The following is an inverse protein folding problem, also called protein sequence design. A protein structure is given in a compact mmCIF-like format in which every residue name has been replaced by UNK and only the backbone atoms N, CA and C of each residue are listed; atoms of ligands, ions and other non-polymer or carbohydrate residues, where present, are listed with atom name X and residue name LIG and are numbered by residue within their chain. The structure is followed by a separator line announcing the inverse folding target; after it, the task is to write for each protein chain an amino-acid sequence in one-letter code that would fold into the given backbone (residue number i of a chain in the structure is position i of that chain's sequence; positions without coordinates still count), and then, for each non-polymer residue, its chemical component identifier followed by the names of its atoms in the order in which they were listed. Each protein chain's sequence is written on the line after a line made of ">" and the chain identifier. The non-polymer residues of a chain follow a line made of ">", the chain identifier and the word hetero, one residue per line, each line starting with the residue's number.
data_IF_717939356302
#
_entry.id   IF_717939356302
#
_cell.length_a   1.000
_cell.length_b   1.000
_cell.length_c   1.000
_cell.angle_alpha   90.00
_cell.angle_beta   90.00
_cell.angle_gamma   90.00
#
_symmetry.space_group_name_H-M   'P 1'
#
loop_
_entity.id
_entity.type
_entity.pdbx_description
1 polymer ?
#
# COMPACT_ATOMS: atom_id res chain seq x y z
N UNK A 1 -29.56 -22.27 67.72
CA UNK A 1 -28.55 -21.63 65.91
C UNK A 1 -28.70 -21.98 64.84
N UNK A 2 -29.47 -21.52 64.16
CA UNK A 2 -30.02 -22.05 62.51
C UNK A 2 -28.60 -21.55 61.30
N UNK A 3 -28.65 -22.28 60.86
CA UNK A 3 -27.19 -21.79 60.19
C UNK A 3 -28.15 -21.41 58.48
N UNK A 4 -28.27 -20.48 57.88
CA UNK A 4 -28.77 -20.05 56.45
C UNK A 4 -27.82 -20.47 55.50
N UNK A 5 -27.58 -21.24 54.22
CA UNK A 5 -26.56 -21.69 53.51
C UNK A 5 -27.37 -21.14 52.51
N UNK A 6 -27.17 -19.85 52.01
CA UNK A 6 -27.29 -18.84 50.64
C UNK A 6 -26.61 -19.39 49.40
N UNK A 7 -27.36 -20.39 48.63
CA UNK A 7 -26.82 -20.49 47.29
C UNK A 7 -26.66 -19.45 46.58
N UNK A 8 -25.77 -18.62 45.92
CA UNK A 8 -26.14 -18.03 44.80
C UNK A 8 -25.70 -19.19 43.13
N UNK A 9 -27.17 -19.23 42.34
CA UNK A 9 -26.85 -19.49 41.64
C UNK A 9 -26.15 -18.46 40.09
N UNK A 10 -25.01 -18.87 39.63
CA UNK A 10 -24.51 -18.17 39.04
C UNK A 10 -24.65 -18.58 37.53
N UNK A 11 -26.34 -18.07 37.14
CA UNK A 11 -26.91 -18.28 35.50
C UNK A 11 -25.90 -17.25 34.32
N UNK A 12 -24.70 -18.17 33.92
CA UNK A 12 -24.08 -18.43 32.67
C UNK A 12 -24.83 -18.20 31.59
N UNK A 13 -25.44 -17.07 31.18
CA UNK A 13 -26.21 -16.77 29.85
C UNK A 13 -25.16 -16.30 29.28
N UNK A 14 -25.17 -17.81 27.89
CA UNK A 14 -24.63 -17.57 26.97
C UNK A 14 -24.78 -16.43 26.07
N UNK A 15 -23.49 -15.30 25.73
CA UNK A 15 -23.51 -14.31 25.13
C UNK A 15 -23.53 -14.28 23.66
N UNK A 16 -24.67 -14.65 22.94
CA UNK A 16 -24.62 -14.55 21.53
C UNK A 16 -23.73 -13.65 20.86
N UNK A 17 -22.31 -13.68 20.82
CA UNK A 17 -21.50 -12.98 19.92
C UNK A 17 -22.27 -13.11 18.66
N UNK A 18 -23.27 -11.77 17.97
CA UNK A 18 -23.13 -11.85 16.63
C UNK A 18 -22.37 -11.23 16.18
N UNK A 19 -21.35 -12.06 15.37
CA UNK A 19 -20.22 -11.70 14.85
C UNK A 19 -21.06 -11.09 13.15
N UNK A 20 -21.40 -9.89 13.32
CA UNK A 20 -22.05 -9.13 12.24
C UNK A 20 -20.60 -9.13 11.60
N UNK A 21 -20.46 -10.45 10.64
CA UNK A 21 -19.19 -10.10 9.74
C UNK A 21 -19.96 -8.74 8.44
N UNK A 22 -19.63 -8.18 9.16
CA UNK A 22 -19.23 -6.50 8.48
C UNK A 22 -19.08 -7.16 6.82
N UNK A 23 -19.53 -6.75 5.91
CA UNK A 23 -18.90 -6.99 4.70
C UNK A 23 -17.68 -6.04 4.30
N UNK A 24 -16.53 -6.26 5.30
CA UNK A 24 -14.88 -5.52 5.45
C UNK A 24 -14.30 -4.73 4.60
N UNK A 25 -14.97 -5.30 3.36
CA UNK A 25 -14.14 -4.99 2.13
C UNK A 25 -14.47 -4.28 1.52
N UNK A 26 -16.14 -4.23 1.42
CA UNK A 26 -17.11 -3.08 0.63
C UNK A 26 -16.96 -1.55 1.68
N UNK A 27 -16.29 -1.59 2.47
CA UNK A 27 -16.09 -0.43 3.78
C UNK A 27 -14.98 -0.27 3.52
N UNK A 28 -13.84 -1.46 3.64
CA UNK A 28 -12.60 -0.96 3.09
C UNK A 28 -12.53 0.11 1.57
N UNK A 29 -12.99 -0.35 0.84
CA UNK A 29 -13.08 -0.10 -0.62
C UNK A 29 -13.63 1.65 -0.39
N UNK A 30 -14.44 1.95 0.28
CA UNK A 30 -15.17 3.20 0.17
C UNK A 30 -13.64 3.94 0.96
N UNK A 31 -13.45 3.27 2.04
CA UNK A 31 -12.59 4.65 2.98
C UNK A 31 -11.51 4.46 1.83
N UNK A 32 -10.96 3.56 1.23
CA UNK A 32 -9.62 3.49 0.27
C UNK A 32 -10.30 4.95 -0.75
N UNK A 33 -11.24 4.62 -1.48
CA UNK A 33 -11.79 5.68 -2.71
C UNK A 33 -11.64 6.86 -2.09
N UNK A 34 -12.34 6.69 -1.10
CA UNK A 34 -12.05 8.25 -0.27
C UNK A 34 -11.02 8.73 0.18
N UNK A 35 -9.89 7.96 1.00
CA UNK A 35 -8.71 8.63 0.48
C UNK A 35 -7.89 9.28 -0.56
N UNK A 36 -8.34 8.35 -1.63
CA UNK A 36 -7.50 9.06 -2.59
C UNK A 36 -8.21 10.34 -3.39
N UNK A 37 -9.11 10.79 -2.68
CA UNK A 37 -9.76 12.37 -3.19
C UNK A 37 -8.84 13.55 -2.55
N UNK A 38 -8.76 13.33 -1.64
CA UNK A 38 -8.48 14.86 -0.94
C UNK A 38 -7.45 15.56 -1.66
N UNK A 39 -7.16 16.52 -1.28
CA UNK A 39 -6.16 17.77 -1.68
C UNK A 39 -4.82 16.81 -0.96
N UNK A 40 -5.06 16.39 0.28
CA UNK A 40 -3.78 16.31 0.94
C UNK A 40 -3.13 14.69 0.52
N UNK A 41 -4.03 13.60 -0.21
CA UNK A 41 -3.69 12.61 -0.81
C UNK A 41 -2.60 13.40 -2.40
N UNK A 42 -3.53 14.10 -2.84
CA UNK A 42 -3.05 14.83 -4.19
C UNK A 42 -1.87 15.18 -4.11
N UNK A 43 -1.74 15.98 -3.23
CA UNK A 43 -0.63 16.61 -2.62
C UNK A 43 0.43 15.91 -2.24
N UNK A 44 0.65 14.49 -1.91
CA UNK A 44 1.64 13.72 -1.02
C UNK A 44 1.68 13.23 -2.49
N UNK A 45 0.81 12.81 -3.06
CA UNK A 45 0.74 11.87 -4.64
C UNK A 45 2.47 12.66 -5.38
N UNK A 46 1.57 14.15 -5.94
CA UNK A 46 2.86 14.52 -6.12
C UNK A 46 4.01 14.99 -5.77
N UNK A 47 4.20 14.86 -4.83
CA UNK A 47 5.51 14.93 -4.40
C UNK A 47 6.04 13.93 -3.93
N UNK A 48 5.52 12.91 -3.56
CA UNK A 48 6.16 11.68 -4.01
C UNK A 48 6.57 11.05 -5.33
N UNK A 49 5.82 11.88 -6.47
CA UNK A 49 6.32 11.48 -7.42
C UNK A 49 7.45 12.23 -8.44
N UNK A 50 7.72 13.25 -7.63
CA UNK A 50 8.45 14.11 -7.95
C UNK A 50 9.83 13.70 -6.76
N UNK A 51 9.84 12.98 -6.54
CA UNK A 51 11.15 12.47 -5.25
C UNK A 51 11.42 11.48 -6.12
N UNK A 52 10.20 10.63 -6.95
CA UNK A 52 10.71 9.45 -7.28
C UNK A 52 11.65 9.52 -8.77
N UNK A 53 11.12 10.32 -9.15
CA UNK A 53 11.62 11.37 -10.46
C UNK A 53 13.02 11.30 -10.43
N UNK A 54 13.41 11.96 -9.29
CA UNK A 54 15.01 12.73 -9.01
C UNK A 54 15.65 11.80 -8.52
N UNK A 55 14.80 10.73 -7.84
CA UNK A 55 15.54 9.37 -7.23
C UNK A 55 16.96 8.56 -8.25
N UNK A 56 16.28 8.54 -9.53
CA UNK A 56 16.37 7.83 -10.66
C UNK A 56 16.75 6.37 -10.37
N UNK A 57 15.99 5.47 -9.55
CA UNK A 57 16.26 4.33 -8.66
C UNK A 57 15.40 3.27 -9.90
N UNK A 58 16.78 2.72 -10.15
CA UNK A 58 16.45 1.42 -10.97
C UNK A 58 16.36 0.38 -10.50
N UNK A 59 16.47 -0.22 -9.45
CA UNK A 59 16.66 -1.40 -8.35
C UNK A 59 14.92 -1.55 -8.06
N UNK A 60 15.00 -2.62 -6.89
CA UNK A 60 13.89 -3.30 -6.18
C UNK A 60 13.89 -2.41 -4.62
N UNK A 61 12.81 -1.44 -4.43
CA UNK A 61 12.63 -0.76 -3.55
C UNK A 61 12.41 -1.72 -2.66
N UNK A 62 12.28 -2.76 -2.51
CA UNK A 62 12.68 -4.08 -1.74
C UNK A 62 13.62 -4.10 -0.83
N UNK A 63 14.67 -3.65 -1.57
CA UNK A 63 16.16 -3.62 -0.85
C UNK A 63 15.71 -2.74 0.55
N UNK A 64 14.95 -1.76 0.23
CA UNK A 64 14.81 -0.46 1.07
C UNK A 64 13.61 -0.46 2.59
N UNK A 65 14.01 -1.62 2.89
CA UNK A 65 12.48 -2.22 4.04
C UNK A 65 12.47 -1.38 5.01
N UNK A 66 13.39 -0.37 5.37
CA UNK A 66 13.25 0.77 6.20
C UNK A 66 13.81 1.75 5.97
N UNK A 67 13.31 2.72 6.82
CA UNK A 67 13.66 4.56 6.65
C UNK A 67 15.48 4.33 6.84
N UNK A 68 16.15 3.76 7.66
CA UNK A 68 17.44 3.81 7.71
C UNK A 68 18.21 3.06 6.37
N UNK A 69 17.56 2.10 5.89
CA UNK A 69 18.40 1.69 4.57
C UNK A 69 18.10 2.35 3.34
N UNK A 70 17.03 3.11 3.01
CA UNK A 70 16.54 3.91 2.39
C UNK A 70 17.67 5.16 2.17
N UNK A 71 17.55 5.77 3.60
CA UNK A 71 18.41 7.03 3.78
C UNK A 71 19.94 6.74 3.49
N UNK A 72 20.93 5.36 3.56
CA UNK A 72 21.47 4.82 3.84
C UNK A 72 22.36 4.55 2.44
N UNK A 73 20.92 4.57 1.47
CA UNK A 73 21.04 4.17 0.02
C UNK A 73 21.50 5.51 -0.61
N UNK A 74 20.42 5.91 -0.21
CA UNK A 74 20.16 7.56 -0.67
C UNK A 74 21.23 8.60 -0.40
N UNK A 75 22.41 8.27 0.43
CA UNK A 75 23.73 8.89 1.12
C UNK A 75 24.69 8.51 0.23
N UNK A 76 24.57 6.75 -0.40
CA UNK A 76 25.50 6.18 -1.35
C UNK A 76 25.30 6.39 -2.67
N UNK A 77 24.39 6.42 -3.08
CA UNK A 77 23.58 6.33 -4.32
C UNK A 77 23.45 8.25 -5.02
N UNK A 78 23.74 9.21 -4.13
CA UNK A 78 23.38 10.39 -4.21
C UNK A 78 23.90 11.35 -5.45
N UNK A 79 24.82 10.34 -5.89
CA UNK A 79 25.87 10.95 -7.23
C UNK A 79 25.08 10.42 -8.52
N UNK A 80 24.07 9.55 -7.89
CA UNK A 80 23.04 8.47 -9.52
C UNK A 80 22.25 8.67 -8.97
N UNK A 81 21.60 9.50 -8.59
CA UNK A 81 20.50 10.44 -8.46
C UNK A 81 20.43 12.15 -9.29
N UNK A 82 19.11 12.85 -9.35
CA UNK A 82 18.98 14.21 -9.85
C UNK A 82 18.70 14.89 -8.80
N UNK A 83 19.24 14.51 -7.49
CA UNK A 83 19.05 15.53 -6.73
C UNK A 83 20.88 16.49 -6.51
N UNK A 84 20.79 17.73 -6.31
CA UNK A 84 22.02 18.29 -6.92
C UNK A 84 23.08 17.67 -5.26
N UNK A 85 21.94 17.71 -4.53
CA UNK A 85 22.82 17.01 -3.14
C UNK A 85 22.24 16.24 -1.99
N UNK A 86 23.20 15.54 -1.03
CA UNK A 86 22.27 14.65 -0.18
C UNK A 86 21.40 16.50 0.96
N UNK A 87 21.32 17.30 0.63
CA UNK A 87 20.68 18.13 1.70
C UNK A 87 19.53 18.59 1.10
N UNK A 88 19.20 18.60 -0.66
CA UNK A 88 18.32 19.04 -1.13
C UNK A 88 17.05 17.28 -1.12
N UNK A 89 17.86 16.42 -1.33
CA UNK A 89 17.64 15.01 -1.42
C UNK A 89 16.52 15.08 -0.06
N UNK A 90 16.79 15.06 0.98
CA UNK A 90 16.20 15.06 2.41
C UNK A 90 15.46 16.13 2.92
N UNK A 91 15.49 17.15 1.88
CA UNK A 91 14.38 18.46 2.24
C UNK A 91 13.23 18.22 1.50
N UNK A 92 13.16 17.29 0.20
CA UNK A 92 12.61 16.93 -0.88
C UNK A 92 11.90 15.22 0.26
N UNK A 93 12.91 14.86 0.92
CA UNK A 93 12.07 13.38 1.40
C UNK A 93 11.35 13.70 2.77
N UNK A 94 11.70 14.70 3.59
CA UNK A 94 10.80 15.00 4.22
C UNK A 94 9.34 16.42 4.31
N UNK A 95 9.74 16.86 2.75
CA UNK A 95 8.49 16.99 2.62
C UNK A 95 7.48 16.00 2.02
N UNK A 96 8.08 14.90 1.61
CA UNK A 96 7.12 13.66 1.35
C UNK A 96 6.21 13.15 2.79
N UNK A 97 7.05 12.91 3.70
CA UNK A 97 6.85 12.51 4.65
C UNK A 97 5.49 13.21 6.09
N UNK A 98 5.94 14.68 5.60
CA UNK A 98 4.75 15.84 6.21
C UNK A 98 3.46 15.57 5.52
N UNK A 99 3.18 15.59 4.07
CA UNK A 99 2.46 15.36 3.41
C UNK A 99 1.10 14.02 3.05
N UNK A 100 2.52 13.25 3.76
CA UNK A 100 2.14 11.67 3.89
C UNK A 100 0.91 11.78 5.08
N UNK A 101 2.24 12.33 6.22
CA UNK A 101 1.49 12.22 7.25
C UNK A 101 0.05 13.36 7.46
N UNK A 102 -0.23 14.27 7.10
CA UNK A 102 -1.64 14.69 6.52
C UNK A 102 -2.70 14.47 5.89
N UNK A 103 -2.20 13.49 4.98
CA UNK A 103 -3.17 12.33 4.26
C UNK A 103 -3.46 11.34 5.03
N UNK A 104 -2.72 10.79 5.86
CA UNK A 104 -2.74 9.54 6.90
C UNK A 104 -3.88 10.30 8.28
N UNK A 105 -3.66 11.70 8.37
CA UNK A 105 -4.52 12.38 9.68
C UNK A 105 -5.75 12.43 9.44
N UNK A 106 -5.98 12.84 7.84
CA UNK A 106 -7.46 13.42 7.29
C UNK A 106 -8.17 11.70 7.00
N UNK A 107 -7.37 10.88 6.89
CA UNK A 107 -8.14 9.58 6.60
C UNK A 107 -7.85 8.59 7.20
N UNK A 108 -7.63 8.64 8.84
CA UNK A 108 -7.84 8.11 9.96
C UNK A 108 -8.40 6.39 9.83
N UNK A 109 -9.79 6.69 9.24
CA UNK A 109 -10.70 5.48 9.51
C UNK A 109 -10.85 4.45 8.63
N UNK A 110 -9.77 5.06 7.18
CA UNK A 110 -9.44 4.21 6.27
C UNK A 110 -8.30 2.72 7.19
N UNK A 111 -7.22 3.70 7.79
CA UNK A 111 -6.22 2.72 8.32
C UNK A 111 -6.92 1.74 9.53
N UNK A 112 -7.94 2.84 10.03
CA UNK A 112 -8.54 1.65 11.19
C UNK A 112 -9.70 0.64 10.36
N UNK A 113 -10.08 0.64 9.36
CA UNK A 113 -10.52 -0.44 8.33
C UNK A 113 -9.85 -1.18 7.86
N UNK A 114 -8.75 -0.82 7.46
CA UNK A 114 -7.55 -1.72 6.73
C UNK A 114 -6.91 -2.58 8.53
N UNK A 115 -6.78 -2.18 9.53
CA UNK A 115 -5.84 -2.92 10.57
C UNK A 115 -7.45 -3.87 10.59
N UNK A 116 -8.69 -3.94 10.45
CA UNK A 116 -9.85 -4.59 10.79
C UNK A 116 -10.01 -6.00 10.20
N UNK A 117 -9.70 -5.65 8.70
CA UNK A 117 -9.59 -6.41 7.23
C UNK A 117 -8.70 -7.78 7.18
N UNK A 118 -8.95 -8.59 6.71
CA UNK A 118 -8.24 -9.47 6.80
C UNK A 118 -6.65 -8.69 5.37
N UNK A 119 -5.97 -10.00 5.41
CA UNK A 119 -4.91 -9.85 4.31
C UNK A 119 -5.14 -10.14 2.93
N UNK A 120 -5.01 -9.26 2.36
CA UNK A 120 -5.41 -9.49 1.13
C UNK A 120 -6.40 -8.40 0.42
N UNK A 121 -7.44 -8.12 1.14
CA UNK A 121 -8.71 -7.04 0.86
C UNK A 121 -7.79 -5.74 0.77
N UNK A 122 -7.23 -5.04 0.76
CA UNK A 122 -6.73 -4.12 0.21
C UNK A 122 -6.31 -4.29 -1.16
N UNK A 123 -4.84 -5.39 -1.42
CA UNK A 123 -4.48 -6.45 -2.47
C UNK A 123 -5.44 -6.06 -3.63
N UNK A 124 -6.87 -6.83 -3.03
CA UNK A 124 -8.08 -7.42 -3.80
C UNK A 124 -8.27 -5.81 -4.76
N UNK A 125 -8.91 -5.07 -3.70
CA UNK A 125 -9.59 -3.43 -4.02
C UNK A 125 -8.12 -2.64 -4.85
N UNK A 126 -7.21 -2.81 -4.80
CA UNK A 126 -6.36 -2.09 -5.82
C UNK A 126 -5.68 -3.07 -6.98
N UNK A 127 -6.05 -4.24 -7.12
CA UNK A 127 -5.74 -5.26 -7.99
C UNK A 127 -6.80 -5.24 -9.07
N UNK A 128 -8.11 -5.38 -8.59
CA UNK A 128 -9.25 -5.89 -8.92
C UNK A 128 -9.36 -4.44 -10.31
N UNK A 129 -9.46 -3.66 -10.28
CA UNK A 129 -9.50 -2.42 -11.00
C UNK A 129 -9.19 -2.53 -12.51
N UNK A 130 -8.11 -3.68 -12.84
CA UNK A 130 -7.09 -3.81 -13.60
C UNK A 130 -8.21 -5.31 -14.54
N UNK A 131 -8.91 -5.38 -15.32
CA UNK A 131 -9.89 -6.22 -15.91
C UNK A 131 -9.14 -6.98 -17.04
N UNK A 132 -8.98 -8.32 -17.08
CA UNK A 132 -7.97 -8.86 -18.18
C UNK A 132 -9.00 -8.62 -19.36
N UNK A 133 -8.73 -8.34 -20.06
CA UNK A 133 -9.06 -8.00 -21.66
C UNK A 133 -8.76 -8.65 -23.19
N UNK A 134 -7.60 -9.47 -22.52
CA UNK A 134 -6.94 -10.17 -23.81
C UNK A 134 -8.01 -11.29 -24.12
N UNK A 135 -8.03 -11.35 -25.73
CA UNK A 135 -8.15 -12.32 -26.29
C UNK A 135 -7.39 -13.35 -27.11
N UNK A 136 -6.31 -13.37 -27.57
CA UNK A 136 -5.09 -13.59 -27.96
C UNK A 136 -4.25 -13.94 -26.77
N UNK A 137 -3.47 -15.81 -26.97
CA UNK A 137 -2.81 -16.12 -25.84
C UNK A 137 -1.18 -15.40 -25.51
N UNK A 138 -1.03 -14.81 -26.64
CA UNK A 138 -0.03 -13.86 -26.23
C UNK A 138 -0.28 -13.10 -25.27
N UNK A 139 -1.28 -12.15 -25.78
CA UNK A 139 -1.95 -10.86 -24.87
C UNK A 139 -2.29 -11.23 -23.29
N UNK A 140 -2.87 -13.02 -23.41
CA UNK A 140 -3.19 -12.94 -22.22
C UNK A 140 -1.97 -13.33 -21.21
N UNK A 141 -0.41 -13.90 -21.44
CA UNK A 141 0.27 -14.37 -20.92
C UNK A 141 1.01 -13.06 -20.36
N UNK A 142 0.80 -11.95 -21.23
CA UNK A 142 1.57 -10.65 -20.70
C UNK A 142 0.29 -10.09 -19.55
N UNK A 143 -1.02 -9.92 -19.63
CA UNK A 143 -1.88 -10.03 -18.69
C UNK A 143 -2.04 -10.56 -17.47
N UNK A 144 -1.63 -11.84 -18.01
CA UNK A 144 -1.27 -12.81 -16.33
C UNK A 144 0.15 -12.57 -15.71
N UNK A 145 1.17 -12.50 -16.33
CA UNK A 145 2.31 -11.70 -15.74
C UNK A 145 1.94 -10.24 -14.88
N UNK A 146 1.66 -9.49 -15.75
CA UNK A 146 0.99 -8.17 -15.02
C UNK A 146 0.60 -8.19 -14.06
N UNK A 147 -0.69 -9.03 -13.91
CA UNK A 147 -1.54 -9.35 -12.47
C UNK A 147 -0.63 -10.04 -11.04
N UNK A 148 0.06 -10.68 -11.85
CA UNK A 148 0.77 -11.64 -10.76
C UNK A 148 1.86 -10.59 -10.05
N UNK A 149 2.60 -9.55 -10.88
CA UNK A 149 3.78 -9.16 -10.51
C UNK A 149 2.52 -7.52 -9.47
N UNK A 150 1.65 -6.77 -10.26
CA UNK A 150 1.12 -6.19 -9.50
C UNK A 150 0.42 -6.61 -8.27
N UNK A 151 -0.24 -8.02 -7.92
CA UNK A 151 -1.06 -8.37 -6.60
C UNK A 151 0.00 -8.69 -5.75
N UNK A 152 1.43 -9.04 -6.17
CA UNK A 152 2.92 -9.37 -5.36
C UNK A 152 3.24 -8.02 -4.47
N UNK A 153 3.07 -6.77 -5.29
CA UNK A 153 3.28 -5.52 -5.31
C UNK A 153 2.25 -5.18 -3.91
N UNK A 154 1.06 -5.45 -4.87
CA UNK A 154 0.16 -4.87 -3.61
C UNK A 154 0.01 -5.58 -2.17
N UNK A 155 0.58 -6.57 -2.11
CA UNK A 155 0.39 -7.69 -1.29
C UNK A 155 1.50 -7.25 0.19
N UNK A 156 2.70 -6.67 -0.58
CA UNK A 156 3.40 -6.13 -0.09
C UNK A 156 3.34 -4.52 0.68
N UNK A 157 2.79 -3.95 0.10
CA UNK A 157 2.14 -2.30 0.11
C UNK A 157 1.17 -2.44 1.68
N UNK A 158 0.34 -3.18 1.33
CA UNK A 158 -1.07 -3.64 2.44
C UNK A 158 -0.33 -4.23 4.06
N UNK A 159 0.49 -4.92 3.25
CA UNK A 159 1.43 -5.68 4.70
C UNK A 159 2.00 -4.74 5.30
N UNK A 160 3.13 -3.06 5.24
CA UNK A 160 3.62 -2.05 5.05
C UNK A 160 2.41 -1.54 6.21
N UNK A 161 1.59 -1.15 5.31
CA UNK A 161 0.51 -0.72 5.94
C UNK A 161 -0.56 -0.99 7.14
N UNK A 162 -0.31 -2.39 7.08
CA UNK A 162 -1.26 -3.11 8.49
C UNK A 162 0.07 -3.43 9.52
N UNK A 163 1.28 -3.66 9.17
CA UNK A 163 2.22 -4.15 10.41
C UNK A 163 3.70 -3.40 10.50
N UNK A 164 4.00 -2.42 9.44
CA UNK A 164 5.06 -1.97 10.02
C UNK A 164 4.38 -0.25 11.07
N UNK A 165 5.49 0.60 11.66
CA UNK A 165 5.69 1.69 11.56
C UNK A 165 4.95 2.89 10.86
N UNK A 166 4.36 3.26 11.30
CA UNK A 166 3.74 4.51 10.57
C UNK A 166 4.85 4.97 9.57
N UNK A 167 6.17 5.52 9.92
CA UNK A 167 7.19 6.39 9.46
C UNK A 167 7.85 5.61 8.07
N UNK A 168 7.23 3.77 7.96
CA UNK A 168 7.68 3.28 6.62
C UNK A 168 6.33 3.55 5.78
N UNK A 169 5.19 4.19 6.10
CA UNK A 169 4.26 3.47 4.86
C UNK A 169 4.34 4.70 3.86
N UNK A 170 4.94 5.67 3.65
CA UNK A 170 5.27 6.13 2.61
C UNK A 170 6.36 5.73 1.96
N UNK A 171 7.56 5.51 2.60
CA UNK A 171 8.65 4.74 1.62
C UNK A 171 7.82 3.40 1.18
N UNK A 172 6.68 2.50 1.45
CA UNK A 172 6.09 1.35 1.10
C UNK A 172 5.00 2.24 -0.17
N UNK A 173 4.48 3.13 -0.32
CA UNK A 173 3.96 3.96 -1.32
C UNK A 173 5.23 3.95 -2.53
N UNK A 174 6.25 5.05 -1.74
CA UNK A 174 6.94 5.18 -2.84
C UNK A 174 7.24 3.83 -3.97
N UNK A 175 7.99 2.82 -3.00
CA UNK A 175 8.17 1.70 -3.68
C UNK A 175 6.82 0.93 -4.02
N UNK A 176 5.53 0.74 -4.29
CA UNK A 176 4.31 0.55 -4.66
C UNK A 176 3.94 1.01 -5.79
N UNK A 177 4.74 2.47 -6.06
CA UNK A 177 3.69 3.64 -6.96
C UNK A 177 5.59 3.02 -7.97
N UNK A 178 6.17 3.35 -7.54
CA UNK A 178 7.50 3.11 -8.66
C UNK A 178 7.62 1.64 -9.28
N UNK A 179 7.00 0.53 -8.79
CA UNK A 179 7.14 -1.16 -9.17
C UNK A 179 5.66 -0.88 -10.16
N UNK A 180 4.54 -0.36 -9.63
CA UNK A 180 3.59 0.12 -10.60
C UNK A 180 3.80 0.55 -12.23
N UNK A 181 4.62 0.98 -12.02
CA UNK A 181 4.91 2.60 -13.04
C UNK A 181 6.07 1.42 -13.70
N UNK A 182 6.78 0.82 -13.32
CA UNK A 182 7.41 -0.43 -14.21
C UNK A 182 6.83 -1.51 -14.65
N UNK A 183 6.00 -2.40 -13.92
CA UNK A 183 5.07 -3.11 -14.33
C UNK A 183 3.92 -3.00 -15.50
N UNK A 184 3.56 -1.64 -15.61
CA UNK A 184 2.48 -0.96 -16.39
C UNK A 184 3.98 -0.84 -17.78
N UNK A 185 5.07 -0.10 -17.73
CA UNK A 185 5.87 -0.30 -18.77
C UNK A 185 6.13 -1.94 -19.29
N UNK A 186 6.38 -2.63 -18.54
CA UNK A 186 6.73 -3.96 -18.99
C UNK A 186 5.64 -4.50 -19.65
N UNK A 187 4.15 -4.36 -18.99
CA UNK A 187 3.02 -4.84 -19.71
C UNK A 187 2.92 -4.27 -21.13
N UNK A 188 3.01 -2.83 -21.13
CA UNK A 188 2.91 -2.07 -22.34
C UNK A 188 4.01 -3.09 -23.78
N UNK A 189 5.36 -2.68 -23.54
CA UNK A 189 6.78 -3.61 -24.18
C UNK A 189 6.26 -5.37 -24.25
N UNK A 190 5.59 -6.11 -23.72
CA UNK A 190 5.08 -7.18 -23.98
C UNK A 190 3.52 -7.15 -24.99
N UNK A 191 2.90 -6.39 -24.88
CA UNK A 191 1.87 -6.80 -25.77
C UNK A 191 2.57 -5.97 -27.10
N UNK A 192 3.32 -4.99 -26.93
CA UNK A 192 4.08 -4.69 -28.56
C UNK A 192 4.89 -6.25 -29.02
N UNK A 193 5.24 -6.97 -28.51
CA UNK A 193 5.90 -7.86 -28.58
C UNK A 193 5.04 -9.22 -29.77
N UNK A 194 3.56 -9.29 -28.75
CA UNK A 194 3.12 -9.45 -29.31
C UNK A 194 1.91 -9.45 -30.63
N UNK A 195 2.15 -7.93 -30.95
CA UNK A 195 1.67 -8.03 -32.70
C UNK A 195 2.54 -7.70 -33.35
N UNK A 196 3.87 -8.38 -32.94
CA UNK A 196 5.48 -8.37 -34.27
C UNK A 196 5.41 -9.71 -34.62
N UNK A 197 4.30 -10.49 -34.10
CA UNK A 197 3.87 -12.14 -34.40
C UNK A 197 2.55 -12.16 -35.58
#
# INVERSE_FOLDING_TARGET
>A
MKSLCISLLMICLPIRQTHVKANTNLDLQQHYEKMLKPSSYLAFEKAGNEFISKLNFHDDFDILDNEALFLKWLTTEINRTNFKDLNEANTAWLGVKEKYELTRKENDQFYIVLKMSTLYDLTDIIALEQKLTAKKPCEKRCETSYMSALNNSAVKYESSLKYQEDALHSIAWLSFENKTKIITKALKLCKLGCTAD
#
